data_IF_856595785847
#
_entry.id   IF_856595785847
#
_cell.length_a   1.000
_cell.length_b   1.000
_cell.length_c   1.000
_cell.angle_alpha   90.00
_cell.angle_beta   90.00
_cell.angle_gamma   90.00
#
_symmetry.space_group_name_H-M   'P 1'
#
loop_
_entity.id
_entity.type
_entity.pdbx_description
1 polymer ?
#
# COMPACT_ATOMS: atom_id res chain seq x y z
N UNK A 1 -26.13 9.63 -20.04
CA UNK A 1 -24.92 8.90 -19.83
C UNK A 1 -25.25 8.26 -18.88
N UNK A 2 -25.53 6.48 -18.76
CA UNK A 2 -25.68 6.28 -17.12
C UNK A 2 -24.52 5.70 -16.63
N UNK A 3 -24.25 5.94 -15.56
CA UNK A 3 -23.02 6.20 -14.57
C UNK A 3 -23.12 4.77 -14.34
N UNK A 4 -24.15 4.17 -14.49
CA UNK A 4 -24.04 2.64 -14.05
C UNK A 4 -24.32 1.84 -15.15
N UNK A 5 -23.83 1.92 -16.16
CA UNK A 5 -23.35 1.01 -17.12
C UNK A 5 -21.51 0.70 -17.55
N UNK A 6 -21.06 1.90 -16.58
CA UNK A 6 -19.81 1.71 -16.86
C UNK A 6 -18.89 0.77 -15.43
N UNK A 7 -20.33 0.65 -14.14
CA UNK A 7 -20.03 -0.61 -13.18
C UNK A 7 -19.81 -1.71 -13.78
N UNK A 8 -21.06 -2.07 -15.09
CA UNK A 8 -21.61 -3.32 -15.77
C UNK A 8 -20.19 -3.66 -17.16
N UNK A 9 -19.77 -3.05 -17.75
CA UNK A 9 -18.84 -2.79 -18.71
C UNK A 9 -17.69 -3.22 -18.30
N UNK A 10 -16.83 -2.93 -17.60
CA UNK A 10 -15.53 -3.24 -16.85
C UNK A 10 -15.37 -4.56 -16.05
N UNK A 11 -14.98 -5.65 -16.11
CA UNK A 11 -14.77 -6.64 -15.26
C UNK A 11 -14.50 -6.36 -13.93
N UNK A 12 -15.46 -6.45 -12.77
CA UNK A 12 -15.35 -6.31 -11.20
C UNK A 12 -13.82 -6.59 -10.80
N UNK A 13 -12.84 -6.70 -11.58
CA UNK A 13 -11.70 -7.26 -11.02
C UNK A 13 -10.54 -5.85 -11.55
N UNK A 14 -11.07 -5.47 -12.76
CA UNK A 14 -9.92 -4.46 -13.46
C UNK A 14 -10.45 -3.01 -13.62
N UNK A 15 -9.34 -1.83 -12.88
CA UNK A 15 -9.85 -0.45 -12.97
C UNK A 15 -9.29 -0.44 -12.23
N UNK A 16 -8.40 -0.77 -10.91
CA UNK A 16 -7.56 -0.47 -9.83
C UNK A 16 -8.53 -0.41 -8.48
N UNK A 17 -9.32 -1.57 -8.27
CA UNK A 17 -9.96 -1.70 -6.95
C UNK A 17 -9.48 -1.76 -5.84
N UNK A 18 -10.35 -1.44 -4.85
CA UNK A 18 -9.16 -1.64 -3.70
C UNK A 18 -8.46 -3.31 -3.41
N UNK A 19 -7.85 -3.71 -3.12
CA UNK A 19 -6.91 -4.71 -2.74
C UNK A 19 -6.62 -5.37 -1.74
N UNK A 20 -6.62 -4.06 -0.60
CA UNK A 20 -5.92 -4.42 0.51
C UNK A 20 -5.55 -3.16 1.38
N UNK A 21 -5.35 -3.32 2.94
CA UNK A 21 -5.64 -1.65 3.73
C UNK A 21 -4.93 -2.42 4.89
N UNK A 22 -4.31 -1.43 5.55
CA UNK A 22 -3.56 -1.15 6.79
C UNK A 22 -4.40 0.19 7.85
N UNK A 23 -5.51 0.14 8.33
CA UNK A 23 -6.15 1.49 9.17
C UNK A 23 -5.50 1.41 9.91
N UNK A 24 -5.04 2.88 10.26
CA UNK A 24 -4.44 3.38 11.66
C UNK A 24 -3.12 3.03 12.05
N UNK A 25 -2.26 2.54 10.67
CA UNK A 25 -0.77 2.03 10.81
C UNK A 25 -0.09 3.35 11.55
N UNK A 26 1.02 2.38 12.43
CA UNK A 26 1.55 3.23 13.25
C UNK A 26 2.95 3.67 12.95
N UNK A 27 2.82 4.95 12.42
CA UNK A 27 4.05 5.59 11.91
C UNK A 27 5.36 6.81 12.75
N UNK A 28 5.04 5.36 14.00
CA UNK A 28 6.12 6.03 15.10
C UNK A 28 6.47 4.57 15.81
N UNK A 29 6.63 3.36 14.61
CA UNK A 29 7.40 2.21 14.63
C UNK A 29 7.97 1.76 13.91
N UNK A 30 9.25 1.20 13.77
CA UNK A 30 10.00 0.18 12.72
C UNK A 30 9.46 -1.10 13.00
N UNK A 31 8.71 -2.02 13.68
CA UNK A 31 8.27 -3.08 13.51
C UNK A 31 7.32 -3.26 11.95
N UNK A 32 7.19 -4.70 11.43
CA UNK A 32 6.51 -4.82 10.66
C UNK A 32 4.99 -4.82 11.31
N UNK A 33 4.13 -3.98 10.06
CA UNK A 33 3.15 -4.25 10.38
C UNK A 33 2.42 -4.38 8.82
N UNK A 34 1.35 -5.79 8.84
CA UNK A 34 1.33 -6.55 7.81
C UNK A 34 -0.13 -5.77 7.34
N UNK A 35 -0.42 -5.57 6.23
CA UNK A 35 -1.49 -4.80 5.16
C UNK A 35 -2.09 -6.18 4.67
N UNK A 36 -3.15 -6.26 5.14
CA UNK A 36 -4.41 -7.20 4.80
C UNK A 36 -5.16 -7.14 3.17
N UNK A 37 -4.35 -8.23 2.62
CA UNK A 37 -4.68 -8.39 1.13
C UNK A 37 -6.54 -8.93 1.51
N UNK A 38 -7.15 -8.42 0.84
CA UNK A 38 -8.61 -8.97 0.17
C UNK A 38 -8.70 -10.53 -0.64
N UNK A 39 -9.88 -10.83 0.15
CA UNK A 39 -10.51 -12.11 -0.60
C UNK A 39 -9.13 -12.89 -1.31
N UNK A 40 -8.06 -12.70 -0.66
CA UNK A 40 -6.69 -13.63 -0.81
C UNK A 40 -6.57 -14.30 -2.28
N UNK A 41 -6.24 -13.30 -3.37
CA UNK A 41 -6.47 -13.49 -4.80
C UNK A 41 -5.30 -14.23 -5.01
N UNK A 42 -5.57 -15.47 -6.28
CA UNK A 42 -4.15 -16.52 -6.64
C UNK A 42 -3.55 -15.42 -7.37
N UNK A 43 -3.93 -14.26 -8.26
CA UNK A 43 -2.68 -13.49 -8.49
C UNK A 43 -3.23 -12.06 -8.79
N UNK A 44 -2.84 -10.67 -8.59
CA UNK A 44 -2.94 -9.49 -8.37
C UNK A 44 -1.54 -9.11 -9.20
N UNK A 45 -2.37 -7.78 -9.41
CA UNK A 45 -1.24 -6.59 -10.23
C UNK A 45 -1.45 -5.14 -9.21
N UNK A 46 -0.93 -4.95 -8.51
CA UNK A 46 -0.61 -3.90 -7.54
C UNK A 46 -0.07 -2.09 -8.73
N UNK A 47 -1.46 -1.29 -8.71
CA UNK A 47 -1.23 -0.16 -9.75
C UNK A 47 -1.03 1.01 -8.53
N UNK A 48 -1.33 0.80 -7.58
CA UNK A 48 -1.13 2.31 -6.81
C UNK A 48 -1.44 1.69 -5.18
N UNK A 49 -0.13 2.34 -4.35
CA UNK A 49 -0.63 2.18 -3.12
C UNK A 49 -0.80 3.81 -2.44
N UNK A 50 -1.76 4.05 -1.95
CA UNK A 50 -1.95 5.27 -1.05
C UNK A 50 -1.87 5.10 0.75
N UNK A 51 -1.13 6.53 0.65
CA UNK A 51 -1.35 6.44 2.47
C UNK A 51 -2.44 7.94 2.42
N UNK A 52 -2.46 8.44 3.75
CA UNK A 52 -3.66 9.75 4.23
C UNK A 52 -3.84 9.45 5.42
N UNK A 53 -5.00 10.12 5.53
CA UNK A 53 -5.55 10.61 7.26
C UNK A 53 -4.63 10.51 8.21
N UNK A 54 -3.35 10.72 7.66
CA UNK A 54 -2.55 11.52 8.80
C UNK A 54 -2.85 12.19 10.09
N UNK A 55 -2.74 11.19 11.30
CA UNK A 55 -3.11 11.98 12.64
C UNK A 55 -2.64 13.42 13.25
N UNK A 56 -1.26 13.38 12.65
CA UNK A 56 -0.40 14.49 12.36
C UNK A 56 0.67 14.58 11.84
N UNK A 57 1.36 15.94 11.66
CA UNK A 57 2.49 16.03 10.20
C UNK A 57 3.59 15.09 10.19
N UNK A 58 3.80 13.85 9.58
CA UNK A 58 5.03 13.00 9.27
C UNK A 58 6.28 13.76 8.91
N UNK A 59 7.07 14.36 9.76
CA UNK A 59 7.84 15.24 9.38
C UNK A 59 9.45 14.05 9.01
N UNK A 60 9.59 12.65 10.09
CA UNK A 60 10.54 12.26 9.83
C UNK A 60 10.21 10.72 9.71
N UNK A 61 9.14 10.12 9.36
CA UNK A 61 8.78 9.17 9.51
C UNK A 61 9.30 8.55 7.68
N UNK A 62 9.73 7.62 7.54
CA UNK A 62 10.48 6.88 5.96
C UNK A 62 10.83 5.48 6.36
N UNK A 63 10.19 4.66 5.51
CA UNK A 63 9.99 3.24 4.94
C UNK A 63 9.56 2.80 4.32
N UNK A 64 9.81 1.46 3.68
CA UNK A 64 9.66 1.18 2.68
C UNK A 64 7.90 0.27 2.84
N UNK A 65 7.64 -0.82 1.61
CA UNK A 65 6.37 -1.62 1.75
C UNK A 65 6.96 -3.02 0.76
N UNK A 66 7.09 -4.33 1.66
CA UNK A 66 7.85 -5.57 1.65
C UNK A 66 6.90 -6.75 1.57
N UNK A 67 7.14 -7.45 0.31
CA UNK A 67 6.97 -8.62 -0.10
C UNK A 67 7.15 -9.79 1.45
N UNK A 68 7.81 -9.44 2.47
CA UNK A 68 7.96 -10.49 3.83
C UNK A 68 8.45 -9.51 5.26
N UNK A 69 8.25 -10.03 6.07
CA UNK A 69 8.69 -9.49 7.29
C UNK A 69 10.25 -9.14 7.35
N UNK A 70 10.80 -8.48 8.01
CA UNK A 70 11.64 -7.91 8.42
C UNK A 70 12.78 -7.34 6.83
N UNK A 71 11.57 -6.28 6.43
CA UNK A 71 12.12 -6.21 4.95
C UNK A 71 12.77 -7.07 3.90
N UNK A 72 12.18 -8.29 3.85
CA UNK A 72 12.47 -9.21 3.30
C UNK A 72 11.91 -9.35 1.91
N UNK A 73 12.40 -10.18 1.10
CA UNK A 73 11.11 -10.53 -0.43
C UNK A 73 11.50 -9.47 -1.09
N UNK A 74 10.38 -8.51 -1.82
CA UNK A 74 10.82 -7.74 -2.58
C UNK A 74 10.18 -6.59 -2.09
N UNK A 75 10.89 -5.45 -2.52
CA UNK A 75 10.63 -4.06 -2.01
C UNK A 75 10.08 -3.80 -2.59
N UNK A 76 8.48 -3.48 -2.63
CA UNK A 76 7.33 -2.57 -3.54
C UNK A 76 7.43 -1.56 -3.44
N UNK A 77 7.73 -1.25 -2.05
CA UNK A 77 8.37 0.38 -2.25
C UNK A 77 9.47 0.65 -1.78
N UNK A 78 10.47 1.72 -2.02
CA UNK A 78 12.09 1.59 -1.57
C UNK A 78 11.69 1.87 0.25
N UNK A 79 12.98 1.80 0.80
CA UNK A 79 13.03 1.93 2.04
C UNK A 79 13.38 3.17 2.68
N UNK A 80 13.51 4.44 1.23
CA UNK A 80 13.63 5.68 1.81
C UNK A 80 12.72 6.53 1.23
N UNK A 81 11.31 5.69 1.15
CA UNK A 81 10.16 6.65 0.81
C UNK A 81 9.89 7.36 1.90
N UNK A 82 9.69 8.44 1.76
CA UNK A 82 9.22 9.93 2.99
C UNK A 82 7.96 10.13 2.41
N UNK A 83 7.37 10.18 4.16
CA UNK A 83 6.00 10.44 3.92
C UNK A 83 5.60 12.04 4.20
N UNK A 84 6.74 12.75 4.32
CA UNK A 84 7.00 14.48 4.86
C UNK A 84 6.02 14.91 4.34
N UNK A 85 5.32 14.76 3.26
CA UNK A 85 3.86 15.54 2.50
C UNK A 85 3.06 15.02 2.93
N UNK A 86 2.69 14.58 4.12
CA UNK A 86 1.61 13.80 4.84
C UNK A 86 1.41 14.66 6.18
N UNK A 87 1.35 16.65 5.94
CA UNK A 87 1.35 16.98 7.28
C UNK A 87 -0.45 16.96 7.85
N UNK A 88 -0.92 16.22 7.27
CA UNK A 88 -2.57 16.29 8.25
C UNK A 88 -3.56 15.62 7.51
N UNK A 89 -4.53 15.33 8.02
CA UNK A 89 -5.90 14.30 7.74
C UNK A 89 -5.93 14.17 6.19
N UNK A 90 -6.31 15.94 5.84
CA UNK A 90 -7.06 15.99 4.45
C UNK A 90 -6.27 15.75 3.07
N UNK A 91 -4.81 15.23 3.85
CA UNK A 91 -4.19 14.75 2.73
C UNK A 91 -3.63 13.62 2.05
N UNK A 92 -3.73 13.26 0.65
CA UNK A 92 -2.72 12.01 0.60
C UNK A 92 -1.55 11.65 -0.08
N UNK A 93 -0.91 11.03 -0.11
CA UNK A 93 0.39 10.30 -0.82
C UNK A 93 0.35 9.21 -1.64
N UNK A 94 0.48 9.68 -3.08
CA UNK A 94 1.01 7.78 -3.44
C UNK A 94 2.06 8.01 -3.64
N UNK A 95 2.36 6.40 -3.07
CA UNK A 95 3.64 6.13 -3.22
C UNK A 95 4.26 5.25 -4.39
N UNK A 96 5.87 5.49 -4.61
CA UNK A 96 6.98 5.63 -5.41
C UNK A 96 6.54 4.00 -5.60
N UNK A 97 5.86 3.35 -6.67
CA UNK A 97 6.13 1.71 -6.70
C UNK A 97 7.45 1.46 -7.50
N UNK A 98 8.22 0.33 -6.68
CA UNK A 98 9.56 0.00 -7.19
C UNK A 98 9.22 -0.51 -8.73
N UNK A 99 9.93 -0.46 -9.47
CA UNK A 99 9.80 -1.20 -10.96
C UNK A 99 10.67 -2.51 -10.94
N UNK A 100 11.46 -2.57 -9.96
CA UNK A 100 12.70 -3.40 -10.22
C UNK A 100 12.49 -4.76 -9.16
N UNK A 101 11.61 -5.98 -9.84
CA UNK A 101 12.02 -7.01 -8.73
C UNK A 101 10.02 -7.71 -9.27
N UNK A 102 9.84 -7.32 -10.39
CA UNK A 102 7.81 -7.35 -10.49
C UNK A 102 6.66 -7.50 -9.83
N UNK A 103 7.16 -6.60 -8.92
CA UNK A 103 6.25 -6.30 -7.58
C UNK A 103 4.83 -5.40 -8.03
N UNK A 104 5.30 -4.43 -9.16
CA UNK A 104 4.04 -3.83 -9.95
C UNK A 104 3.80 -4.47 -11.02
N UNK A 105 3.99 -5.72 -11.50
CA UNK A 105 3.75 -6.75 -12.46
C UNK A 105 3.16 -7.90 -11.94
N UNK A 106 3.42 -8.83 -10.88
CA UNK A 106 2.73 -9.74 -10.65
C UNK A 106 3.07 -9.73 -8.90
N UNK A 107 2.23 -9.87 -8.15
CA UNK A 107 2.45 -10.61 -7.05
C UNK A 107 1.31 -11.91 -7.25
N UNK A 108 2.21 -12.74 -7.75
CA UNK A 108 2.18 -14.56 -7.43
C UNK A 108 1.82 -14.86 -5.95
N UNK A 109 0.37 -15.34 -6.07
CA UNK A 109 -0.03 -15.44 -4.68
C UNK A 109 0.86 -17.31 -4.31
N UNK A 110 1.67 -16.70 -3.53
CA UNK A 110 2.38 -17.22 -1.93
C UNK A 110 2.82 -16.25 -1.08
N UNK A 111 2.30 -14.69 -1.12
CA UNK A 111 2.55 -14.06 -0.20
C UNK A 111 0.81 -13.81 0.45
N UNK A 112 0.51 -13.89 1.43
CA UNK A 112 -0.53 -13.66 1.65
C UNK A 112 -0.76 -11.95 1.95
N UNK A 113 0.56 -11.62 2.44
CA UNK A 113 0.15 -9.96 2.53
C UNK A 113 1.38 -9.01 2.20
N UNK A 114 1.33 -7.72 2.59
CA UNK A 114 2.48 -6.88 2.74
C UNK A 114 2.34 -6.17 3.26
N UNK A 115 4.02 -5.60 3.81
CA UNK A 115 4.18 -5.55 4.92
C UNK A 115 4.59 -3.72 5.02
N UNK A 116 4.29 -2.87 5.55
CA UNK A 116 4.73 -1.69 5.80
C UNK A 116 5.47 -2.05 6.93
N UNK A 117 7.35 -1.50 6.52
CA UNK A 117 8.20 -1.41 7.67
C UNK A 117 8.78 -0.29 7.37
N UNK A 118 9.17 0.50 8.67
CA UNK A 118 9.55 1.79 8.47
C UNK A 118 11.04 1.50 8.91
N UNK A 119 12.25 2.68 7.98
CA UNK A 119 13.25 2.86 8.63
C UNK A 119 13.92 3.99 9.67
N UNK A 120 12.86 4.92 9.89
CA UNK A 120 12.89 5.91 10.34
C UNK A 120 11.59 5.98 10.76
N UNK A 121 10.95 6.14 12.58
CA UNK A 121 9.69 6.62 13.07
C UNK A 121 9.66 7.94 12.82
N UNK A 122 8.41 8.44 13.14
CA UNK A 122 7.84 9.57 13.19
C UNK A 122 8.42 10.72 14.57
N UNK A 123 8.54 9.72 15.85
CA UNK A 123 9.64 10.53 16.71
C UNK A 123 8.34 10.43 17.55
N UNK A 124 7.06 11.18 17.18
CA UNK A 124 5.72 11.22 18.02
C UNK A 124 4.99 9.83 17.82
N UNK A 125 3.71 9.90 18.64
CA UNK A 125 3.16 9.13 18.23
C UNK A 125 1.92 9.58 17.29
N UNK A 126 2.09 8.88 15.73
CA UNK A 126 1.06 9.37 14.63
C UNK A 126 0.73 7.89 13.69
N UNK A 127 -0.55 7.76 13.14
CA UNK A 127 -1.06 7.25 12.68
C UNK A 127 -1.82 7.55 11.19
N UNK A 128 -1.38 7.06 10.18
CA UNK A 128 -2.06 6.91 8.93
C UNK A 128 -2.68 6.02 8.54
N UNK A 129 -3.92 6.02 7.25
CA UNK A 129 -4.18 4.47 6.68
C UNK A 129 -3.42 4.55 5.28
N UNK A 130 -3.40 2.78 4.98
CA UNK A 130 -2.85 2.69 4.00
C UNK A 130 -3.57 1.84 2.69
N UNK A 131 -3.90 2.31 1.90
CA UNK A 131 -4.70 1.34 0.90
C UNK A 131 -3.78 0.81 -0.35
N UNK A 132 -4.27 -0.46 -0.99
CA UNK A 132 -3.18 -0.53 -1.68
C UNK A 132 -4.46 -1.03 -3.10
N UNK A 133 -4.54 -0.37 -3.96
CA UNK A 133 -5.19 -0.90 -5.67
C UNK A 133 -4.60 -0.96 -6.75
N UNK A 134 -5.73 -2.05 -7.17
CA UNK A 134 -4.71 -3.09 -8.54
C UNK A 134 -6.15 -3.25 -9.32
N UNK A 135 -5.63 -4.67 -9.43
CA UNK A 135 -6.23 -5.44 -10.48
C UNK A 135 -6.22 -7.45 -10.04
N UNK A 136 -7.50 -7.72 -10.06
CA UNK A 136 -7.37 -9.81 -10.12
C UNK A 136 -6.72 -9.98 -11.28
N UNK A 137 -5.65 -10.86 -11.26
CA UNK A 137 -5.34 -11.62 -12.71
C UNK A 137 -5.93 -13.07 -12.34
N UNK A 138 -7.62 -13.34 -12.27
CA UNK A 138 -7.42 -15.01 -12.35
C UNK A 138 -7.29 -15.22 -14.18
N UNK A 139 -6.37 -16.52 -14.06
CA UNK A 139 -6.69 -17.05 -14.72
C UNK A 139 -8.09 -18.35 -14.84
#
# INVERSE_FOLDING_TARGET
MDADRVANELPPRFGGILLGSLIAANFNSTADQQITIFSNPSKYIIRRIVVTNASASLTTAAGGIYTAVSKGGTAVVASSQAYTTLTGSTLFLDLTLNTSGSANITVKSSIPNLYLSLTTAQGTAATADVYVYGDIVTL
#
